data_IF_085182340256
#
_entry.id   IF_085182340256
#
_cell.length_a   1.000
_cell.length_b   1.000
_cell.length_c   1.000
_cell.angle_alpha   90.00
_cell.angle_beta   90.00
_cell.angle_gamma   90.00
#
_symmetry.space_group_name_H-M   'P 1'
#
loop_
_entity.id
_entity.type
_entity.pdbx_description
1 polymer ?
#
# COMPACT_ATOMS: atom_id res chain seq x y z
N UNK A 1 2.58 -4.43 19.14
CA UNK A 1 1.97 -3.99 18.01
C UNK A 1 2.23 -5.54 17.06
N UNK A 2 0.69 -5.92 16.21
CA UNK A 2 0.64 -7.57 15.67
C UNK A 2 1.00 -7.49 14.15
N UNK A 3 1.35 -8.50 14.08
CA UNK A 3 1.81 -8.77 12.64
C UNK A 3 -0.12 -9.26 11.90
N UNK A 4 -0.49 -8.80 10.61
CA UNK A 4 -1.05 -9.58 9.78
C UNK A 4 -0.90 -9.85 8.62
N UNK A 5 -1.71 -10.39 7.86
CA UNK A 5 -1.47 -11.43 6.52
C UNK A 5 -3.34 -11.62 6.40
N UNK A 6 -3.09 -11.19 4.90
CA UNK A 6 -4.21 -11.09 3.97
C UNK A 6 -3.71 -12.19 2.86
N UNK A 7 -4.43 -13.10 2.71
CA UNK A 7 -4.33 -14.00 1.67
C UNK A 7 -5.61 -14.57 0.98
N UNK A 8 -5.46 -14.88 -0.69
CA UNK A 8 -6.44 -15.84 -1.28
C UNK A 8 -8.12 -14.67 -1.35
N UNK A 9 -7.82 -13.20 -0.87
CA UNK A 9 -8.92 -12.99 -1.06
C UNK A 9 -9.24 -12.11 -3.21
N UNK A 10 -10.50 -12.84 -3.18
CA UNK A 10 -11.26 -12.29 -4.44
C UNK A 10 -11.90 -11.05 -4.33
N UNK A 11 -12.48 -10.05 -4.92
CA UNK A 11 -13.32 -8.94 -5.36
C UNK A 11 -13.62 -8.51 -3.77
N UNK A 12 -12.77 -8.30 -2.89
CA UNK A 12 -12.79 -7.58 -1.49
C UNK A 12 -12.27 -6.55 -1.44
N UNK A 13 -12.89 -6.07 -0.42
CA UNK A 13 -12.83 -3.97 0.02
C UNK A 13 -12.19 -4.55 1.81
N UNK A 14 -10.81 -4.40 2.30
CA UNK A 14 -10.56 -4.82 3.25
C UNK A 14 -10.02 -3.11 4.29
N UNK A 15 -10.57 -3.20 5.51
CA UNK A 15 -9.98 -2.10 6.37
C UNK A 15 -9.36 -2.13 7.34
N UNK A 16 -8.30 -1.85 7.65
CA UNK A 16 -7.56 -2.07 9.00
C UNK A 16 -7.18 -1.14 9.40
N UNK A 17 -7.80 -0.65 10.54
CA UNK A 17 -7.98 0.91 11.40
C UNK A 17 -6.92 0.88 12.56
N UNK A 18 -5.63 -0.11 12.27
CA UNK A 18 -4.72 0.11 13.58
C UNK A 18 -3.56 -0.01 13.54
N UNK A 19 -2.34 0.34 14.24
CA UNK A 19 -1.29 0.14 13.73
C UNK A 19 -0.33 -1.09 13.46
N UNK A 20 0.65 -1.58 12.52
CA UNK A 20 0.47 -2.76 12.51
C UNK A 20 2.08 -2.87 12.66
N UNK A 21 2.72 -3.92 13.14
CA UNK A 21 4.04 -4.42 12.99
C UNK A 21 4.90 -4.84 11.33
N UNK A 22 3.84 -5.71 10.63
CA UNK A 22 4.34 -5.76 9.70
C UNK A 22 2.66 -6.50 9.26
N UNK A 23 2.48 -6.20 7.73
CA UNK A 23 1.59 -6.54 6.90
C UNK A 23 2.34 -7.62 5.66
N UNK A 24 1.93 -8.55 5.53
CA UNK A 24 1.78 -9.70 4.23
C UNK A 24 0.35 -9.98 3.71
N UNK A 25 0.43 -9.63 2.00
CA UNK A 25 -0.70 -9.52 1.36
C UNK A 25 -0.36 -10.48 0.03
N UNK A 26 -0.93 -11.89 -0.19
CA UNK A 26 -0.59 -12.83 -0.84
C UNK A 26 -1.66 -13.27 -1.88
N UNK A 27 -1.57 -13.38 -3.17
CA UNK A 27 -2.52 -13.65 -3.88
C UNK A 27 -3.97 -13.15 -3.68
N UNK A 28 -3.58 -11.61 -3.75
CA UNK A 28 -5.12 -10.96 -4.07
C UNK A 28 -5.45 -10.48 -5.36
N UNK A 29 -6.94 -10.42 -5.89
CA UNK A 29 -7.47 -10.34 -7.24
C UNK A 29 -8.31 -9.50 -6.76
N UNK A 30 -8.38 -8.36 -7.77
CA UNK A 30 -9.74 -7.41 -7.82
C UNK A 30 -10.17 -6.54 -6.18
N UNK A 31 -8.89 -6.89 -5.11
CA UNK A 31 -8.97 -6.31 -3.77
C UNK A 31 -9.07 -4.43 -4.14
N UNK A 32 -9.54 -4.34 -3.08
CA UNK A 32 -9.17 -2.74 -2.38
C UNK A 32 -8.67 -2.94 -1.36
N UNK A 33 -7.80 -2.59 -0.35
CA UNK A 33 -6.81 -2.87 0.97
C UNK A 33 -6.52 -1.29 1.61
N UNK A 34 -7.39 -1.34 2.30
CA UNK A 34 -6.81 0.10 3.53
C UNK A 34 -6.03 -0.13 4.72
N UNK A 35 -4.83 0.29 4.75
CA UNK A 35 -3.82 -0.33 5.79
C UNK A 35 -3.72 1.00 6.50
N UNK A 36 -3.84 0.70 8.25
CA UNK A 36 -3.36 2.24 8.85
C UNK A 36 -1.49 2.14 8.94
N UNK A 37 -0.85 2.45 9.77
CA UNK A 37 0.72 2.47 10.07
C UNK A 37 1.17 1.11 10.32
N UNK A 38 1.74 1.21 9.44
CA UNK A 38 2.57 -0.11 9.38
C UNK A 38 4.47 0.72 9.62
N UNK A 39 4.53 0.36 11.07
CA UNK A 39 5.59 0.51 11.88
C UNK A 39 6.59 -0.54 11.18
N UNK A 40 6.71 -0.99 10.50
CA UNK A 40 7.94 -2.33 9.45
C UNK A 40 7.33 -2.35 8.57
N UNK A 41 7.92 -3.57 7.79
CA UNK A 41 7.27 -4.11 6.33
C UNK A 41 5.85 -4.21 5.93
N UNK A 42 5.66 -3.49 5.06
CA UNK A 42 5.03 -4.19 3.71
C UNK A 42 5.23 -5.39 2.96
N UNK A 43 4.66 -6.66 2.88
CA UNK A 43 4.99 -7.01 1.93
C UNK A 43 4.15 -7.68 0.58
N UNK A 44 3.91 -7.22 -0.63
CA UNK A 44 2.88 -8.32 -1.32
C UNK A 44 3.76 -8.72 -2.38
N UNK A 45 3.02 -10.15 -2.62
CA UNK A 45 3.41 -11.17 -3.53
C UNK A 45 1.95 -12.11 -4.18
N UNK A 46 2.37 -11.96 -5.92
CA UNK A 46 1.39 -12.36 -6.85
C UNK A 46 -0.42 -11.32 -6.32
N UNK A 47 -0.50 -10.41 -6.37
CA UNK A 47 -1.40 -9.91 -6.45
C UNK A 47 -1.91 -9.16 -8.11
N UNK A 48 -3.18 -9.10 -8.07
CA UNK A 48 -3.40 -8.54 -9.65
C UNK A 48 -4.81 -7.51 -9.60
N UNK A 49 -5.06 -6.42 -10.13
CA UNK A 49 -6.06 -5.94 -10.51
C UNK A 49 -6.45 -4.81 -9.22
N UNK A 50 -5.73 -4.69 -8.21
CA UNK A 50 -5.68 -4.51 -6.68
C UNK A 50 -5.38 -2.94 -6.44
N UNK A 51 -6.05 -2.22 -5.60
CA UNK A 51 -5.91 -1.09 -5.18
C UNK A 51 -5.19 -0.71 -3.37
N UNK A 52 -3.91 -0.64 -2.96
CA UNK A 52 -3.64 -0.84 -2.11
C UNK A 52 -3.66 0.72 -1.47
N UNK A 53 -3.78 0.92 -0.12
CA UNK A 53 -3.71 2.50 0.89
C UNK A 53 -2.69 1.99 1.83
N UNK A 54 -1.39 2.17 1.46
CA UNK A 54 -0.48 1.24 2.57
C UNK A 54 0.46 2.72 2.81
N UNK A 55 0.35 2.94 4.65
CA UNK A 55 1.90 3.76 4.95
C UNK A 55 2.75 2.89 5.91
N UNK A 56 3.71 2.74 5.48
CA UNK A 56 4.95 1.65 6.02
C UNK A 56 6.25 2.30 6.02
N UNK A 57 6.80 1.85 6.89
CA UNK A 57 8.87 2.11 6.55
C UNK A 57 9.29 1.22 5.77
N UNK A 58 8.80 0.30 5.23
CA UNK A 58 9.22 -0.24 3.99
C UNK A 58 8.13 -0.55 2.77
N UNK A 59 8.09 -0.66 2.07
CA UNK A 59 7.07 -1.57 0.91
C UNK A 59 8.47 -2.27 -0.23
N UNK A 60 7.68 -3.57 0.17
CA UNK A 60 7.99 -4.41 -0.93
C UNK A 60 7.37 -5.12 -2.07
N UNK A 61 7.33 -5.14 -3.41
CA UNK A 61 6.16 -5.54 -4.10
C UNK A 61 6.45 -6.45 -5.20
N UNK A 62 6.22 -8.16 -5.12
CA UNK A 62 7.06 -9.16 -6.23
C UNK A 62 5.49 -9.03 -6.87
N UNK A 63 5.77 -9.73 -8.24
CA UNK A 63 4.74 -10.58 -8.86
C UNK A 63 3.49 -9.88 -8.67
N UNK A 64 3.53 -8.39 -8.73
CA UNK A 64 2.20 -7.91 -9.17
C UNK A 64 2.16 -6.68 -10.25
N UNK A 65 0.65 -7.06 -10.96
CA UNK A 65 0.55 -6.75 -12.10
C UNK A 65 -1.42 -5.77 -11.70
N UNK A 66 -1.63 -4.68 -12.54
CA UNK A 66 -2.22 -3.86 -12.67
C UNK A 66 -2.99 -3.31 -11.94
N UNK A 67 -2.08 -3.28 -10.80
CA UNK A 67 -2.51 -2.46 -9.34
C UNK A 67 -1.28 -1.06 -8.75
N UNK A 68 -2.51 -0.35 -8.27
CA UNK A 68 -2.03 1.37 -7.49
C UNK A 68 -2.00 1.33 -5.69
N UNK A 69 -1.13 2.10 -5.97
CA UNK A 69 -0.89 2.05 -4.95
C UNK A 69 -0.54 3.20 -4.05
N UNK A 70 -1.36 3.66 -3.15
CA UNK A 70 -1.34 5.39 -2.21
C UNK A 70 -0.92 4.78 -1.37
N UNK A 71 0.63 5.61 -1.38
CA UNK A 71 1.68 5.30 -0.10
C UNK A 71 2.32 6.60 0.26
N UNK A 72 2.24 5.89 1.28
CA UNK A 72 3.19 6.81 2.46
C UNK A 72 4.38 5.94 2.73
N UNK A 73 5.79 5.99 2.38
CA UNK A 73 6.82 5.25 2.77
C UNK A 73 8.10 6.00 2.84
N UNK A 74 8.84 5.73 4.24
CA UNK A 74 9.69 6.11 5.16
C UNK A 74 11.13 5.86 4.37
N UNK A 75 11.16 4.61 3.60
CA UNK A 75 12.22 4.35 2.15
C UNK A 75 11.64 4.27 1.21
N UNK A 76 12.42 3.88 -0.02
CA UNK A 76 11.71 3.37 -1.23
C UNK A 76 11.29 2.37 -1.68
N UNK A 77 10.29 1.91 -2.18
CA UNK A 77 9.18 1.10 -2.36
C UNK A 77 10.69 0.01 -3.73
N UNK A 78 10.31 -0.80 -3.25
CA UNK A 78 11.30 -2.02 -4.01
C UNK A 78 9.90 -2.66 -4.89
N UNK A 79 10.12 -2.88 -6.29
CA UNK A 79 9.62 -3.79 -6.94
C UNK A 79 10.36 -4.72 -7.69
N UNK A 80 9.53 -6.20 -7.96
CA UNK A 80 10.29 -6.98 -8.52
C UNK A 80 9.40 -8.03 -9.16
N UNK A 81 9.22 -8.08 -10.50
CA UNK A 81 8.55 -8.92 -11.26
C UNK A 81 7.13 -8.20 -11.65
N UNK A 82 7.51 -6.54 -11.19
CA UNK A 82 6.00 -6.40 -11.80
C UNK A 82 5.91 -5.71 -13.13
N UNK A 83 4.15 -5.63 -13.13
CA UNK A 83 3.90 -4.85 -14.14
C UNK A 83 2.64 -4.08 -14.43
N UNK A 84 2.34 -2.60 -14.97
CA UNK A 84 1.60 -1.74 -15.36
C UNK A 84 1.34 -1.43 -13.39
N UNK A 85 2.19 -1.42 -12.53
CA UNK A 85 2.03 -0.92 -11.13
C UNK A 85 2.19 0.59 -10.99
N UNK A 86 1.38 1.08 -10.51
CA UNK A 86 1.04 2.73 -10.18
C UNK A 86 1.32 3.24 -9.40
N UNK A 87 1.98 4.22 -8.61
CA UNK A 87 2.24 4.90 -7.29
C UNK A 87 1.31 6.15 -7.28
N UNK A 88 0.65 6.71 -6.06
CA UNK A 88 0.45 7.65 -5.85
C UNK A 88 0.39 8.40 -4.39
N UNK A 89 0.38 9.33 -4.07
CA UNK A 89 0.43 9.78 -2.21
C UNK A 89 -1.18 8.86 -1.48
N UNK A 90 -0.76 8.53 -0.18
CA UNK A 90 -1.52 7.70 0.43
C UNK A 90 -2.88 8.51 0.49
N UNK A 91 -3.87 8.03 0.36
CA UNK A 91 -5.08 8.50 0.53
C UNK A 91 -6.44 7.79 1.30
N UNK A 92 -5.94 7.72 2.68
CA UNK A 92 -6.95 6.86 3.27
C UNK A 92 -7.27 7.63 4.53
N UNK A 93 -7.71 7.55 5.23
CA UNK A 93 -8.00 8.36 6.44
C UNK A 93 -9.16 7.62 7.58
N UNK A 94 -8.76 8.06 9.18
CA UNK A 94 -9.89 7.69 9.97
C UNK A 94 -9.55 8.45 11.26
N UNK A 95 -10.28 8.32 12.13
CA UNK A 95 -10.18 9.19 13.60
C UNK A 95 -9.02 9.15 14.58
N UNK A 96 -8.34 7.85 14.40
CA UNK A 96 -7.01 8.04 15.38
C UNK A 96 -5.84 7.92 14.23
N UNK A 97 -5.95 7.85 12.77
CA UNK A 97 -4.91 8.06 11.89
C UNK A 97 -3.56 8.69 12.12
N UNK A 98 -4.19 9.96 12.45
CA UNK A 98 -3.04 10.74 12.57
C UNK A 98 -1.66 10.76 13.80
N UNK A 99 -2.66 10.74 15.27
CA UNK A 99 -1.64 10.13 16.13
C UNK A 99 -0.36 8.83 16.12
N UNK A 100 -1.51 7.82 15.23
CA UNK A 100 -0.85 6.58 14.93
C UNK A 100 0.18 6.60 14.39
N UNK A 101 0.17 7.89 12.92
CA UNK A 101 1.14 7.73 11.93
C UNK A 101 2.38 7.90 12.83
N UNK A 102 2.17 9.44 13.46
CA UNK A 102 3.38 10.01 14.45
C UNK A 102 3.93 9.09 15.27
N UNK A 103 3.29 8.48 16.18
CA UNK A 103 3.62 7.08 16.79
C UNK A 103 4.43 6.04 16.09
N UNK A 104 3.88 5.35 14.99
CA UNK A 104 4.38 4.63 14.59
C UNK A 104 5.79 5.01 13.45
N UNK A 105 5.30 5.84 12.54
CA UNK A 105 6.43 6.21 11.22
C UNK A 105 7.37 7.21 11.53
N UNK A 106 6.80 7.95 12.58
CA UNK A 106 7.46 9.34 12.67
C UNK A 106 7.84 10.12 11.15
N UNK A 107 6.96 10.98 10.55
CA UNK A 107 7.23 11.12 9.15
C UNK A 107 8.03 12.41 8.42
N UNK A 108 9.09 12.52 8.67
CA UNK A 108 10.18 13.67 8.07
C UNK A 108 9.85 13.71 6.83
N UNK A 109 9.63 12.41 6.34
CA UNK A 109 9.72 11.68 5.01
C UNK A 109 9.19 11.14 4.34
N UNK A 110 8.71 11.46 2.93
CA UNK A 110 7.48 10.55 1.98
C UNK A 110 8.74 10.44 0.76
N UNK A 111 8.74 8.94 0.64
CA UNK A 111 9.39 7.94 -0.52
C UNK A 111 8.73 7.45 -1.93
N UNK A 112 7.18 7.36 -1.56
CA UNK A 112 5.99 7.17 -2.52
C UNK A 112 6.67 7.32 -3.85
N UNK A 113 6.95 8.33 -4.47
CA UNK A 113 7.60 8.47 -6.11
C UNK A 113 8.64 8.26 -6.37
N UNK A 114 9.61 7.30 -5.80
CA UNK A 114 11.25 6.78 -5.83
C UNK A 114 11.34 5.68 -5.47
N UNK A 115 10.64 4.68 -6.60
CA UNK A 115 10.47 3.14 -6.71
C UNK A 115 11.44 2.61 -7.10
N UNK A 116 12.46 1.49 -6.66
CA UNK A 116 13.19 1.16 -7.14
C UNK A 116 13.23 -0.14 -7.63
N UNK A 117 12.91 -0.61 -9.11
CA UNK A 117 13.15 -1.75 -9.69
C UNK A 117 14.06 -2.54 -9.62
N UNK A 118 14.49 -4.07 -9.08
CA UNK A 118 15.68 -4.63 -8.80
C UNK A 118 15.31 -5.81 -10.25
N UNK A 119 14.99 -6.43 -11.07
CA UNK A 119 14.19 -6.55 -12.47
C UNK A 119 15.05 -5.81 -13.27
N UNK A 120 14.75 -4.37 -13.59
CA UNK A 120 15.56 -3.44 -14.61
C UNK A 120 17.06 -3.11 -14.68
N UNK A 121 17.86 -4.08 -14.79
CA UNK A 121 19.32 -3.71 -14.74
C UNK A 121 19.94 -2.73 -15.74
N UNK A 122 19.10 -1.83 -16.23
CA UNK A 122 19.59 -0.34 -17.08
C UNK A 122 19.63 0.51 -16.32
N UNK A 123 20.98 0.73 -16.01
CA UNK A 123 21.42 2.53 -15.12
C UNK A 123 20.99 2.94 -16.28
N UNK A 124 20.40 4.20 -15.65
CA UNK A 124 19.78 5.36 -16.35
C UNK A 124 18.22 5.57 -17.07
N UNK A 125 17.79 4.46 -17.36
CA UNK A 125 16.64 4.23 -17.94
C UNK A 125 15.49 4.07 -17.09
N UNK A 126 14.33 4.62 -16.93
CA UNK A 126 13.35 4.65 -16.14
C UNK A 126 12.81 3.09 -16.44
N UNK A 127 12.32 2.55 -15.58
CA UNK A 127 11.91 1.08 -15.37
C UNK A 127 10.27 1.28 -16.02
N UNK A 128 9.91 0.62 -17.47
CA UNK A 128 8.38 0.92 -17.86
C UNK A 128 7.51 0.01 -16.74
N UNK A 129 7.86 -0.80 -15.77
CA UNK A 129 7.11 -1.50 -15.17
C UNK A 129 6.59 -0.78 -13.91
N UNK A 130 6.39 0.28 -13.71
CA UNK A 130 6.15 1.25 -12.42
C UNK A 130 5.92 2.89 -13.19
N UNK A 131 4.83 3.28 -12.90
CA UNK A 131 4.59 4.80 -13.09
C UNK A 131 3.94 5.62 -12.11
N UNK A 132 3.98 6.94 -11.90
CA UNK A 132 3.45 7.28 -11.25
C UNK A 132 1.78 7.65 -11.60
N UNK A 133 0.81 8.13 -10.82
CA UNK A 133 -0.73 7.64 -10.75
C UNK A 133 -1.03 9.02 -11.36
N UNK A 134 -1.78 9.38 -12.33
CA UNK A 134 -1.47 10.67 -13.06
C UNK A 134 -2.87 11.46 -12.14
N UNK A 135 -2.69 12.62 -11.84
CA UNK A 135 -3.56 13.48 -10.61
C UNK A 135 -4.98 12.95 -11.13
N UNK A 136 -5.62 13.11 -12.16
CA UNK A 136 -7.01 12.96 -12.65
C UNK A 136 -7.39 11.06 -12.86
N UNK A 137 -6.82 10.67 -12.43
CA UNK A 137 -7.15 8.86 -12.37
C UNK A 137 -7.16 8.81 -11.00
N UNK A 138 -6.77 9.93 -9.88
CA UNK A 138 -6.66 9.46 -8.44
C UNK A 138 -7.48 9.28 -7.54
N UNK A 139 -7.84 8.56 -7.26
CA UNK A 139 -8.85 8.19 -5.93
C UNK A 139 -9.20 9.29 -5.20
N UNK A 140 -10.37 9.69 -5.13
CA UNK A 140 -10.13 10.77 -3.51
C UNK A 140 -10.01 10.11 -2.16
N UNK A 141 -9.81 10.65 -1.37
CA UNK A 141 -9.28 10.09 0.15
C UNK A 141 -10.92 9.35 0.59
N UNK A 142 -10.26 8.47 1.16
CA UNK A 142 -11.29 7.04 1.43
C UNK A 142 -11.66 6.86 3.18
N UNK A 143 -12.78 7.08 3.80
CA UNK A 143 -12.75 6.84 4.99
C UNK A 143 -13.45 5.53 4.93
N UNK A 144 -13.25 4.74 6.01
CA UNK A 144 -14.20 3.22 6.39
C UNK A 144 -15.48 3.58 6.83
N UNK A 145 -16.09 2.27 6.44
CA UNK A 145 -17.80 2.06 6.80
C UNK A 145 -17.75 2.83 8.39
N UNK A 146 -19.24 3.01 8.63
CA UNK A 146 -19.67 3.54 9.80
C UNK A 146 -19.31 2.05 10.11
N UNK A 147 -18.91 2.02 11.22
CA UNK A 147 -19.42 0.34 12.34
C UNK A 147 -20.68 0.27 12.38
N UNK A 148 -21.53 -0.52 11.60
CA UNK A 148 -23.01 -0.56 12.30
C UNK A 148 -23.04 -1.20 13.66
N UNK A 149 -24.09 -0.38 14.64
CA UNK A 149 -24.44 -1.11 15.72
C UNK A 149 -24.72 -2.14 15.99
N UNK A 150 -23.68 -2.59 17.32
CA UNK A 150 -23.78 -3.68 17.91
C UNK A 150 -25.31 -4.12 17.96
N UNK A 151 -25.69 -5.44 16.97
CA UNK A 151 -27.35 -5.49 17.34
C UNK A 151 -27.74 -5.62 19.02
N UNK A 152 -28.24 -5.13 19.00
CA UNK A 152 -28.66 -5.57 20.95
C UNK A 152 -29.26 -6.68 20.87
#
# INVERSE_FOLDING_TARGET
MADFSLSNLTDCTVYICAPLRAIRMYNLKSCSVFVGPVAGSALLYDCQGCSFSIASQQLRVHNTTDSDFYLLARSKPIIENCDRVRFAPYNFSYAQLEEQLEESLDVPTNFWNSVEDFNWPRIGEVSPYWSILPEEERRATVTPPSRPSPAV
#
